data_IF_554970403396
#
_entry.id   IF_554970403396
#
_cell.length_a   1.000
_cell.length_b   1.000
_cell.length_c   1.000
_cell.angle_alpha   90.00
_cell.angle_beta   90.00
_cell.angle_gamma   90.00
#
_symmetry.space_group_name_H-M   'P 1'
#
loop_
_entity.id
_entity.type
_entity.pdbx_description
1 polymer ?
#
# COMPACT_ATOMS: atom_id res chain seq x y z
N UNK A 1 -0.87 -19.28 13.24
CA UNK A 1 -1.39 -17.57 12.43
C UNK A 1 -0.29 -17.21 12.14
N UNK A 2 0.03 -16.52 10.32
CA UNK A 2 1.27 -15.64 10.67
C UNK A 2 1.19 -14.58 12.16
N UNK A 3 2.69 -14.84 12.78
CA UNK A 3 2.86 -13.71 13.69
C UNK A 3 3.91 -12.70 12.94
N UNK A 4 4.38 -13.10 11.90
CA UNK A 4 5.23 -12.07 11.22
C UNK A 4 4.19 -11.16 10.34
N UNK A 5 3.36 -11.67 9.92
CA UNK A 5 2.40 -10.33 9.36
C UNK A 5 1.65 -9.71 10.35
N UNK A 6 1.35 -9.97 11.11
CA UNK A 6 0.45 -9.32 12.23
C UNK A 6 1.52 -8.11 12.48
N UNK A 7 2.70 -8.51 12.95
CA UNK A 7 3.73 -7.52 13.53
C UNK A 7 3.86 -6.94 12.07
N UNK A 8 4.38 -7.20 10.97
CA UNK A 8 4.74 -6.55 9.65
C UNK A 8 3.71 -5.50 9.41
N UNK A 9 2.18 -5.52 9.49
CA UNK A 9 1.09 -4.96 9.83
C UNK A 9 0.99 -3.83 10.93
N UNK A 10 1.33 -4.55 11.94
CA UNK A 10 1.07 -3.52 12.91
C UNK A 10 2.14 -2.51 13.23
N UNK A 11 3.24 -2.94 12.55
CA UNK A 11 4.79 -2.16 12.62
C UNK A 11 4.18 -0.69 11.03
N UNK A 12 3.84 -1.20 9.96
CA UNK A 12 3.46 -0.50 8.79
C UNK A 12 2.64 0.64 9.05
N UNK A 13 1.02 -0.12 9.86
CA UNK A 13 0.19 0.49 10.22
C UNK A 13 0.79 2.05 11.29
N UNK A 14 1.38 1.07 12.41
CA UNK A 14 2.11 2.37 13.70
C UNK A 14 2.73 3.28 12.96
N UNK A 15 4.17 3.32 11.87
CA UNK A 15 4.88 4.02 11.11
C UNK A 15 3.99 4.75 10.01
N UNK A 16 2.76 4.55 9.63
CA UNK A 16 2.10 5.40 8.69
C UNK A 16 0.87 6.22 9.99
N UNK A 17 0.55 6.22 10.74
CA UNK A 17 -0.34 6.50 11.57
C UNK A 17 0.11 7.77 12.36
N UNK A 18 1.44 7.18 12.67
CA UNK A 18 2.52 8.36 13.68
C UNK A 18 3.14 9.30 12.65
N UNK A 19 3.34 9.00 11.64
CA UNK A 19 3.87 10.15 10.36
C UNK A 19 2.65 10.95 10.07
N UNK A 20 1.52 10.29 9.90
CA UNK A 20 0.02 10.98 9.76
C UNK A 20 -0.34 11.91 11.10
N UNK A 21 0.12 11.49 12.01
CA UNK A 21 -0.20 12.33 13.36
C UNK A 21 1.18 13.21 13.74
N UNK A 22 2.00 13.17 13.21
CA UNK A 22 3.41 14.13 13.22
C UNK A 22 2.91 15.17 12.04
N UNK A 23 1.92 14.98 10.76
CA UNK A 23 2.11 15.80 9.93
C UNK A 23 1.19 17.61 10.66
N UNK A 24 0.11 17.51 11.03
CA UNK A 24 -0.20 18.78 11.45
C UNK A 24 1.20 19.68 12.06
N UNK A 25 1.79 19.14 12.80
CA UNK A 25 3.03 19.99 13.39
C UNK A 25 4.07 20.38 12.58
N UNK A 26 4.42 19.99 11.51
CA UNK A 26 5.38 20.09 10.44
C UNK A 26 4.65 21.33 9.57
N UNK A 27 3.04 20.83 9.31
CA UNK A 27 2.19 22.16 8.62
C UNK A 27 2.31 23.70 8.95
N UNK A 28 2.17 23.30 10.73
CA UNK A 28 2.06 24.85 11.46
C UNK A 28 3.62 25.40 11.02
N UNK A 29 4.52 24.35 11.02
CA UNK A 29 6.06 24.69 11.22
C UNK A 29 6.03 25.69 9.66
N UNK A 30 5.54 25.08 8.59
CA UNK A 30 5.59 25.14 7.66
C UNK A 30 5.19 26.26 6.83
N UNK A 31 4.01 26.74 7.70
CA UNK A 31 3.54 28.49 7.21
C UNK A 31 2.78 27.93 6.12
N UNK A 32 1.76 26.86 5.86
CA UNK A 32 1.01 26.74 4.29
C UNK A 32 -0.58 26.73 4.48
N UNK A 33 -0.97 27.86 3.88
CA UNK A 33 -2.34 27.72 4.07
C UNK A 33 -3.37 26.34 4.13
N UNK A 34 -4.07 26.10 5.17
CA UNK A 34 -4.41 25.25 5.69
C UNK A 34 -6.06 24.31 4.45
N UNK A 35 -5.56 24.81 3.51
CA UNK A 35 -6.88 23.83 2.32
C UNK A 35 -5.95 22.98 1.14
N UNK A 36 -4.58 22.98 1.13
CA UNK A 36 -4.09 21.86 0.58
C UNK A 36 -2.96 20.83 1.20
N UNK A 37 -2.61 21.13 2.35
CA UNK A 37 -1.55 20.06 2.71
C UNK A 37 -2.12 18.78 3.22
N UNK A 38 -3.18 18.57 3.81
CA UNK A 38 -3.71 17.57 4.39
C UNK A 38 -4.80 16.49 3.20
N UNK A 39 -5.12 17.08 2.41
CA UNK A 39 -5.42 16.70 1.32
C UNK A 39 -4.36 16.02 0.01
N UNK A 40 -3.29 16.33 0.51
CA UNK A 40 -2.10 15.79 -0.69
C UNK A 40 -1.44 14.36 0.44
N UNK A 41 -1.45 14.89 2.05
CA UNK A 41 -1.06 14.14 2.98
C UNK A 41 -2.40 12.35 2.61
N UNK A 42 -3.43 12.68 2.53
CA UNK A 42 -4.41 11.81 2.61
C UNK A 42 -4.29 11.39 1.15
N UNK A 43 -3.82 11.84 0.26
CA UNK A 43 -3.85 11.26 -1.03
C UNK A 43 -2.68 10.51 -1.53
N UNK A 44 -1.48 11.17 -0.79
CA UNK A 44 -0.09 10.19 -0.63
C UNK A 44 -0.48 9.08 0.25
N UNK A 45 -0.58 8.68 1.26
CA UNK A 45 -1.14 7.71 2.16
C UNK A 45 -2.42 6.55 1.26
N UNK A 46 -2.78 7.32 1.06
CA UNK A 46 -4.06 6.25 0.07
C UNK A 46 -3.20 5.49 -1.20
N UNK A 47 -2.25 6.77 -1.99
CA UNK A 47 -1.72 5.89 -2.87
C UNK A 47 -0.23 5.11 -2.56
N UNK A 48 0.28 5.59 -1.60
CA UNK A 48 1.02 4.10 -0.87
C UNK A 48 0.59 3.20 -0.36
N UNK A 49 -1.09 3.27 0.00
CA UNK A 49 -1.65 2.01 0.67
C UNK A 49 -1.72 1.08 -0.79
N UNK A 50 -2.49 1.91 -1.59
CA UNK A 50 -2.62 1.36 -3.17
C UNK A 50 -1.69 0.44 -3.85
N UNK A 51 -0.41 1.18 -3.54
CA UNK A 51 1.18 0.52 -4.12
C UNK A 51 1.51 -0.29 -3.17
N UNK A 52 1.19 -0.58 -1.98
CA UNK A 52 1.52 -1.66 -1.35
C UNK A 52 0.58 -2.92 -1.45
N UNK A 53 -0.56 -2.59 -1.35
CA UNK A 53 -1.36 -3.33 -2.03
C UNK A 53 -1.17 -4.32 -4.19
N UNK A 54 -0.39 -3.61 -4.41
CA UNK A 54 -0.01 -3.52 -5.74
C UNK A 54 0.93 -4.54 -5.92
N UNK A 55 1.80 -4.53 -4.54
CA UNK A 55 3.04 -5.44 -4.57
C UNK A 55 2.69 -6.99 -4.81
N UNK A 56 3.22 -8.04 -5.68
CA UNK A 56 2.75 -9.26 -5.34
C UNK A 56 3.44 -9.83 -4.17
N UNK A 57 3.82 -9.60 -3.40
CA UNK A 57 4.55 -9.81 -1.59
C UNK A 57 3.31 -9.64 -1.10
N UNK A 58 2.40 -9.08 -1.48
CA UNK A 58 0.86 -9.33 -0.37
C UNK A 58 0.27 -10.18 -0.83
N UNK A 59 0.20 -10.27 -2.20
CA UNK A 59 -0.59 -11.86 -2.74
C UNK A 59 -0.13 -13.07 -2.07
N UNK A 60 1.27 -13.68 -1.92
CA UNK A 60 1.62 -14.22 -1.18
C UNK A 60 1.29 -14.25 -0.13
N UNK A 61 0.38 -13.30 0.97
CA UNK A 61 0.60 -13.62 1.77
C UNK A 61 -1.29 -13.41 2.29
N UNK A 62 -2.24 -13.37 1.29
CA UNK A 62 -3.03 -13.54 0.78
C UNK A 62 -3.55 -14.85 1.13
N UNK A 63 -5.02 -15.07 1.49
CA UNK A 63 -5.78 -16.35 0.79
C UNK A 63 -6.44 -16.69 -0.11
N UNK A 64 -6.22 -17.91 -0.80
CA UNK A 64 -6.50 -18.09 -1.84
C UNK A 64 -7.67 -17.43 -2.35
N UNK A 65 -8.50 -17.13 -1.75
CA UNK A 65 -10.15 -16.38 -1.92
C UNK A 65 -9.49 -15.15 -1.93
N UNK A 66 -8.28 -13.93 -1.70
CA UNK A 66 -8.04 -13.00 -1.85
C UNK A 66 -7.18 -12.25 -3.18
N UNK A 67 -6.31 -13.77 -3.02
CA UNK A 67 -5.64 -13.34 -4.84
C UNK A 67 -6.05 -13.04 -5.73
N UNK A 68 -5.85 -11.74 -6.35
CA UNK A 68 -5.77 -11.41 -7.94
C UNK A 68 -5.75 -12.97 -8.58
N UNK A 69 -6.90 -12.93 -9.75
CA UNK A 69 -7.32 -13.77 -10.61
C UNK A 69 -5.64 -13.56 -11.37
N UNK A 70 -5.29 -14.68 -11.85
CA UNK A 70 -3.90 -14.99 -12.69
C UNK A 70 -4.67 -13.79 -14.22
N UNK A 71 -4.09 -13.06 -14.59
CA UNK A 71 -4.65 -12.48 -15.88
C UNK A 71 -4.27 -13.57 -17.39
N UNK A 72 -5.38 -13.61 -17.84
CA UNK A 72 -5.54 -15.53 -18.75
C UNK A 72 -4.80 -15.02 -19.78
N UNK A 73 -4.21 -13.51 -19.80
CA UNK A 73 -3.23 -13.45 -21.29
C UNK A 73 -1.64 -13.58 -21.14
N UNK A 74 -1.52 -13.80 -19.80
CA UNK A 74 -0.30 -14.00 -19.48
C UNK A 74 0.09 -15.89 -19.42
N UNK A 75 -1.13 -16.41 -19.73
CA UNK A 75 -0.36 -18.10 -20.40
C UNK A 75 -0.78 -18.00 -21.25
N UNK A 76 -1.36 -17.20 -22.34
CA UNK A 76 -1.44 -17.16 -23.99
C UNK A 76 0.10 -16.63 -24.12
N UNK A 77 0.51 -15.85 -23.52
CA UNK A 77 2.00 -15.52 -24.11
C UNK A 77 3.24 -16.37 -23.74
N UNK A 78 3.14 -16.88 -22.38
CA UNK A 78 3.43 -18.53 -21.92
C UNK A 78 3.57 -19.65 -23.44
N UNK A 79 2.25 -19.51 -23.70
CA UNK A 79 2.43 -20.72 -24.50
C UNK A 79 3.00 -20.42 -25.83
N UNK A 80 3.02 -19.69 -26.59
CA UNK A 80 3.54 -19.17 -27.25
C UNK A 80 4.38 -18.82 -27.66
N UNK A 81 5.15 -18.45 -26.50
CA UNK A 81 6.84 -18.56 -26.77
C UNK A 81 7.35 -20.23 -26.53
N UNK A 82 5.97 -21.93 -26.26
CA UNK A 82 6.97 -22.20 -25.76
C UNK A 82 6.72 -23.61 -26.93
N UNK A 83 5.58 -22.79 -28.49
CA UNK A 83 6.10 -23.34 -29.63
C UNK A 83 6.91 -22.89 -30.60
#
# INVERSE_FOLDING_TARGET
>A
MKDSTRRWVRTTFAVTAGAAASMPLLVHTAGLPDTLPGLGALLAVSGAVTRLLALPVVDGWLPAWLRKASDPDDDVLRQAVRE
#
